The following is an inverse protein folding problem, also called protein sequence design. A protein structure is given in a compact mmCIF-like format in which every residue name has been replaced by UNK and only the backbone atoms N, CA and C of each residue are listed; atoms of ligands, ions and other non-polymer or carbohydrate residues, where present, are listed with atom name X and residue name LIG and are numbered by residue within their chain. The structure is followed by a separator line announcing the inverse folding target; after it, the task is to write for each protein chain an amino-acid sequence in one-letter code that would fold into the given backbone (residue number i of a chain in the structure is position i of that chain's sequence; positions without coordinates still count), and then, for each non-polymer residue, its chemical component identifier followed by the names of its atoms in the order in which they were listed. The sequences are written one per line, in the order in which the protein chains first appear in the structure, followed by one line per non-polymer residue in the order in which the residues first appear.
data_IF_576195675370
#
_entry.id   IF_576195675370
#
_cell.length_a   1.000
_cell.length_b   1.000
_cell.length_c   1.000
_cell.angle_alpha   90.00
_cell.angle_beta   90.00
_cell.angle_gamma   90.00
#
_symmetry.space_group_name_H-M   'P 1'
#
loop_
_entity.id
_entity.type
_entity.pdbx_description
1 polymer ?
#
# COMPACT_ATOMS: atom_id res chain seq x y z
N UNK A 1 5.08 12.26 -6.07
CA UNK A 1 4.04 13.53 -5.21
C UNK A 1 4.42 15.35 -5.80
N UNK A 2 5.87 15.50 -5.97
CA UNK A 2 5.57 16.78 -6.07
C UNK A 2 5.12 17.08 -7.70
N UNK A 3 5.66 16.52 -8.67
CA UNK A 3 5.03 16.99 -10.39
C UNK A 3 3.31 16.44 -9.95
N UNK A 4 2.20 15.94 -9.12
CA UNK A 4 0.98 15.59 -8.96
C UNK A 4 1.01 16.91 -8.40
N UNK A 5 1.00 17.02 -7.47
CA UNK A 5 0.46 17.99 -6.14
C UNK A 5 0.75 19.39 -7.12
N UNK A 6 2.08 19.98 -7.62
CA UNK A 6 1.70 20.97 -8.86
C UNK A 6 0.55 21.07 -9.93
N UNK A 7 0.27 19.94 -10.16
CA UNK A 7 -0.89 19.82 -11.09
C UNK A 7 -2.13 20.30 -10.55
N UNK A 8 -2.51 20.03 -9.69
CA UNK A 8 -3.53 20.23 -9.20
C UNK A 8 -3.21 21.56 -7.83
N UNK A 9 -2.73 22.22 -7.90
CA UNK A 9 -2.09 23.48 -7.66
C UNK A 9 -1.51 24.03 -6.14
N UNK A 10 -0.90 22.70 -5.91
CA UNK A 10 -0.07 22.77 -4.97
C UNK A 10 1.07 22.75 -4.88
N UNK A 11 1.87 23.65 -4.14
CA UNK A 11 3.33 24.49 -3.53
C UNK A 11 4.52 23.34 -2.78
N UNK A 12 5.33 23.20 -3.05
CA UNK A 12 6.14 22.56 -2.01
C UNK A 12 7.32 24.03 -2.12
N UNK A 13 7.50 24.10 -1.43
CA UNK A 13 8.83 24.97 -0.62
C UNK A 13 9.57 24.62 -0.48
N UNK A 14 10.12 23.65 0.58
CA UNK A 14 11.08 23.06 0.59
C UNK A 14 11.32 21.33 0.60
N UNK A 15 12.57 20.57 -0.21
CA UNK A 15 12.42 19.44 0.23
C UNK A 15 14.32 18.78 1.00
N UNK A 16 13.90 18.10 1.80
CA UNK A 16 15.20 16.90 2.40
C UNK A 16 15.17 15.98 2.32
N UNK A 17 16.29 15.17 2.25
CA UNK A 17 16.37 13.84 2.55
C UNK A 17 16.47 13.19 3.80
N UNK A 18 16.59 12.06 4.19
CA UNK A 18 16.71 11.67 5.22
C UNK A 18 17.80 10.27 4.98
N UNK A 19 18.82 10.00 6.30
CA UNK A 19 19.11 9.05 6.35
C UNK A 19 18.69 7.53 7.22
N UNK A 20 17.92 6.66 7.26
CA UNK A 20 16.85 5.96 7.49
C UNK A 20 17.91 5.00 8.97
N UNK A 21 17.23 5.37 10.59
CA UNK A 21 18.28 4.74 11.36
C UNK A 21 18.96 5.68 11.77
N UNK A 22 18.64 6.82 11.66
CA UNK A 22 19.66 8.03 12.26
C UNK A 22 18.51 8.04 13.09
N UNK A 23 19.41 8.48 14.42
CA UNK A 23 18.89 8.88 15.92
C UNK A 23 18.29 10.19 16.39
N UNK A 24 18.88 10.73 15.38
CA UNK A 24 18.42 12.67 15.57
C UNK A 24 18.02 12.76 14.60
N UNK A 25 16.83 13.39 14.10
CA UNK A 25 16.41 14.20 12.70
C UNK A 25 16.27 15.74 12.69
N UNK A 26 17.21 16.24 13.94
CA UNK A 26 16.51 17.95 14.37
C UNK A 26 17.34 18.63 13.18
N UNK A 27 18.07 18.35 12.76
CA UNK A 27 18.37 18.86 11.71
C UNK A 27 18.15 19.31 10.06
N UNK A 28 17.07 18.08 9.96
CA UNK A 28 16.56 18.19 8.69
C UNK A 28 15.50 18.82 9.17
N UNK A 29 14.75 18.75 10.39
CA UNK A 29 13.69 19.18 10.77
C UNK A 29 13.79 20.53 11.01
N UNK A 30 14.78 21.01 11.09
CA UNK A 30 14.79 22.26 11.70
C UNK A 30 15.40 23.60 9.65
N UNK A 31 16.05 22.53 9.07
CA UNK A 31 16.04 22.76 7.72
C UNK A 31 15.19 23.21 6.84
N UNK A 32 14.14 22.24 7.20
CA UNK A 32 12.45 22.22 6.51
C UNK A 32 11.96 23.34 7.09
N UNK A 33 11.77 23.67 8.46
CA UNK A 33 10.95 24.42 9.22
C UNK A 33 11.41 26.05 8.37
N UNK A 34 12.59 26.04 7.95
CA UNK A 34 12.85 27.72 7.48
C UNK A 34 12.15 28.06 6.45
N UNK A 35 11.65 26.99 5.47
CA UNK A 35 10.42 27.32 4.32
C UNK A 35 9.03 28.00 5.22
N UNK A 36 8.90 27.91 6.34
CA UNK A 36 7.62 28.69 6.85
C UNK A 36 6.21 28.01 6.57
N UNK A 37 6.10 26.95 6.06
CA UNK A 37 4.88 25.76 6.30
C UNK A 37 4.94 25.00 7.98
N UNK A 38 4.05 24.96 8.10
CA UNK A 38 3.73 23.86 8.91
C UNK A 38 2.83 22.62 8.60
N UNK A 39 3.03 22.24 7.36
CA UNK A 39 2.48 21.09 6.67
C UNK A 39 3.39 20.33 6.30
N UNK A 40 4.40 18.82 6.67
CA UNK A 40 5.39 18.05 6.24
C UNK A 40 4.70 16.87 5.49
N UNK A 41 5.28 16.54 4.43
CA UNK A 41 5.02 15.22 3.28
C UNK A 41 6.14 14.70 4.29
N UNK A 42 5.95 13.15 4.77
CA UNK A 42 6.96 12.28 5.28
C UNK A 42 6.67 11.27 4.29
N UNK A 43 7.88 11.10 3.19
CA UNK A 43 8.28 9.64 2.46
C UNK A 43 9.45 8.80 3.23
N UNK A 44 8.30 7.31 4.09
CA UNK A 44 9.80 6.80 4.90
C UNK A 44 8.82 5.82 5.17
N UNK A 45 9.63 5.14 6.15
CA UNK A 45 9.05 4.10 7.01
C UNK A 45 9.09 4.46 8.62
N UNK A 46 8.17 4.00 9.23
CA UNK A 46 7.69 4.15 10.30
C UNK A 46 8.83 4.06 11.49
N UNK A 47 9.55 2.55 11.39
CA UNK A 47 10.38 2.32 12.13
C UNK A 47 12.32 2.88 11.65
N UNK A 48 11.81 2.98 10.38
CA UNK A 48 13.30 3.04 9.80
C UNK A 48 13.78 4.99 9.67
N UNK A 49 13.34 5.93 10.52
CA UNK A 49 13.49 7.21 10.98
C UNK A 49 12.08 8.20 11.10
N UNK A 50 10.80 7.88 10.54
CA UNK A 50 9.60 8.26 10.38
C UNK A 50 9.35 8.74 10.82
N UNK A 51 9.01 7.97 12.48
CA UNK A 51 8.26 8.60 14.01
C UNK A 51 9.41 9.57 14.62
N UNK A 52 10.92 9.33 14.31
CA UNK A 52 11.57 9.87 14.96
C UNK A 52 11.69 11.74 14.11
N UNK A 53 11.12 11.86 12.82
CA UNK A 53 10.93 12.99 12.34
C UNK A 53 9.65 13.27 13.09
N UNK A 54 8.78 13.15 12.73
CA UNK A 54 7.44 13.22 13.32
C UNK A 54 7.77 13.97 14.96
N UNK A 55 8.26 13.18 15.57
CA UNK A 55 8.48 13.30 17.48
C UNK A 55 9.65 14.52 17.15
N UNK A 56 10.68 14.97 16.37
CA UNK A 56 11.62 16.10 16.11
C UNK A 56 10.34 17.14 15.68
N UNK A 57 9.58 17.11 15.03
CA UNK A 57 8.90 18.01 14.07
C UNK A 57 8.13 18.38 15.41
N UNK A 58 7.37 17.77 16.11
CA UNK A 58 6.55 18.14 17.51
C UNK A 58 7.01 18.56 18.23
N UNK A 59 8.28 18.18 18.86
CA UNK A 59 9.16 18.61 20.23
C UNK A 59 9.82 20.06 19.75
N UNK A 60 9.81 20.87 18.40
CA UNK A 60 10.30 21.69 18.13
C UNK A 60 9.40 22.49 17.91
N UNK A 61 7.86 21.85 17.04
CA UNK A 61 6.59 23.10 17.13
C UNK A 61 6.98 23.43 15.34
N UNK A 62 7.87 22.84 14.98
CA UNK A 62 8.41 22.99 13.57
C UNK A 62 7.10 22.85 12.82
N UNK A 63 6.74 21.50 12.36
CA UNK A 63 5.16 21.03 12.18
C UNK A 63 4.24 20.35 13.33
N UNK A 64 2.91 20.40 12.48
CA UNK A 64 1.55 19.94 13.48
C UNK A 64 0.77 19.69 12.52
N UNK A 65 1.09 19.63 11.18
CA UNK A 65 0.39 18.95 10.28
C UNK A 65 0.58 17.90 9.34
N UNK A 66 0.19 16.74 9.56
CA UNK A 66 1.77 15.61 8.72
C UNK A 66 0.63 14.57 7.07
N UNK A 67 1.31 14.42 6.29
CA UNK A 67 0.99 13.86 4.84
C UNK A 67 1.84 12.63 5.11
N UNK A 68 1.03 11.64 4.80
CA UNK A 68 2.01 10.12 5.62
C UNK A 68 2.23 9.74 4.10
N UNK A 69 3.05 8.78 3.45
CA UNK A 69 2.84 7.95 2.60
C UNK A 69 2.69 7.04 3.26
N UNK A 70 2.16 5.35 2.78
CA UNK A 70 1.79 4.23 3.11
C UNK A 70 3.16 3.09 4.26
N UNK A 71 4.21 3.48 3.88
CA UNK A 71 5.24 3.30 4.25
C UNK A 71 5.40 3.54 5.90
N UNK A 72 4.44 4.91 6.15
CA UNK A 72 3.91 5.48 7.59
C UNK A 72 3.18 4.95 7.66
N UNK A 73 2.33 4.32 7.69
CA UNK A 73 1.26 3.63 8.53
C UNK A 73 1.16 2.73 8.92
N UNK A 74 1.26 2.55 10.21
CA UNK A 74 1.43 1.20 11.29
C UNK A 74 1.00 1.60 12.59
N UNK A 75 0.74 0.51 13.71
CA UNK A 75 -0.05 1.11 14.72
C UNK A 75 1.46 1.53 15.96
N UNK A 76 2.62 1.03 15.53
CA UNK A 76 4.09 1.78 16.37
C UNK A 76 4.10 3.24 16.14
N UNK A 77 3.82 4.04 15.35
CA UNK A 77 3.87 5.29 14.90
C UNK A 77 2.63 6.03 16.34
N UNK A 78 1.30 5.22 15.71
CA UNK A 78 -0.11 5.54 16.40
C UNK A 78 0.73 5.44 18.68
N UNK A 79 1.26 4.27 18.36
CA UNK A 79 2.03 4.26 20.15
C UNK A 79 2.91 5.08 20.60
N UNK A 80 3.80 5.63 19.87
CA UNK A 80 4.61 6.60 20.03
C UNK A 80 4.18 7.76 20.20
N UNK A 81 3.62 8.60 19.23
CA UNK A 81 3.12 9.94 18.68
C UNK A 81 1.83 10.05 19.37
N UNK A 82 0.99 9.27 19.83
CA UNK A 82 -0.52 9.38 20.44
C UNK A 82 -1.25 10.60 19.35
N UNK A 83 -2.23 11.67 20.29
CA UNK A 83 -3.44 12.12 19.74
C UNK A 83 -2.37 13.05 19.05
N UNK A 84 -1.51 13.80 19.03
CA UNK A 84 -0.27 14.66 17.98
C UNK A 84 -0.60 14.58 16.43
N UNK A 85 -0.84 13.25 16.71
CA UNK A 85 -0.91 12.96 15.23
C UNK A 85 -2.32 12.71 14.51
N UNK A 86 -3.77 13.15 15.47
CA UNK A 86 -4.76 13.36 14.88
C UNK A 86 -5.24 14.52 14.02
N UNK A 87 -5.68 14.49 12.60
CA UNK A 87 -5.39 14.72 11.42
C UNK A 87 -4.58 14.80 10.34
N UNK A 88 -3.94 13.79 10.83
CA UNK A 88 -2.91 13.38 10.18
C UNK A 88 -3.69 12.89 8.66
N UNK A 89 -3.14 13.27 7.80
CA UNK A 89 -3.57 12.55 6.46
C UNK A 89 -2.49 12.03 5.68
N UNK A 90 -3.77 10.05 5.51
CA UNK A 90 -2.52 9.45 4.71
C UNK A 90 -2.88 8.60 3.28
N UNK A 91 -2.06 7.84 2.59
CA UNK A 91 -2.48 7.16 1.73
C UNK A 91 -2.14 5.83 1.52
N UNK A 92 -2.89 4.75 1.19
CA UNK A 92 -2.63 3.27 1.37
C UNK A 92 -3.09 2.66 -0.25
N UNK A 93 -2.73 2.09 -0.41
CA UNK A 93 -2.57 0.96 -1.56
C UNK A 93 -4.27 0.10 -1.04
N UNK A 94 -4.78 0.08 -1.78
CA UNK A 94 -6.43 -0.98 -1.15
C UNK A 94 -7.56 -0.98 -2.16
N UNK A 95 -8.22 -1.68 -2.15
CA UNK A 95 -9.20 -1.63 -2.74
C UNK A 95 -10.72 -1.79 -2.11
N UNK A 96 -11.82 -1.49 -2.38
CA UNK A 96 -13.00 -2.01 -1.89
C UNK A 96 -13.80 -2.51 -3.09
N UNK A 97 -13.35 -3.89 -3.34
CA UNK A 97 -14.16 -4.79 -4.51
C UNK A 97 -14.69 -5.95 -3.62
N UNK A 98 -15.87 -6.80 -4.17
CA UNK A 98 -16.14 -8.23 -3.69
C UNK A 98 -14.92 -8.82 -3.31
N UNK A 99 -13.75 -9.11 -3.57
CA UNK A 99 -12.94 -10.11 -3.69
C UNK A 99 -12.01 -9.24 -2.13
N UNK A 100 -11.78 -7.86 -2.06
CA UNK A 100 -11.54 -7.50 -0.61
C UNK A 100 -12.20 -7.70 0.62
N UNK A 101 -13.63 -7.86 0.37
CA UNK A 101 -14.06 -8.61 1.90
C UNK A 101 -14.72 -10.46 1.59
N UNK A 102 -14.08 -10.87 0.74
CA UNK A 102 -13.82 -12.40 0.51
C UNK A 102 -12.50 -12.32 1.44
N UNK A 103 -11.68 -12.07 0.60
CA UNK A 103 -10.17 -11.99 1.48
C UNK A 103 -10.14 -11.76 2.85
N UNK A 104 -10.77 -10.59 3.14
CA UNK A 104 -10.86 -10.05 5.01
C UNK A 104 -11.36 -11.05 5.68
N UNK A 105 -12.53 -11.71 5.02
CA UNK A 105 -13.47 -12.98 5.74
C UNK A 105 -12.92 -13.84 5.88
N UNK A 106 -12.16 -14.14 5.24
CA UNK A 106 -11.09 -15.91 5.14
C UNK A 106 -9.32 -15.47 5.95
N UNK A 107 -9.06 -13.96 6.21
CA UNK A 107 -7.56 -14.20 6.58
C UNK A 107 -8.15 -13.63 8.12
N UNK A 108 -9.45 -13.40 8.55
CA UNK A 108 -9.90 -12.99 9.95
C UNK A 108 -10.00 -14.54 10.57
N UNK A 109 -10.77 -15.66 9.71
CA UNK A 109 -11.47 -17.05 10.12
C UNK A 109 -9.85 -17.86 9.91
N UNK A 110 -8.67 -17.23 9.70
CA UNK A 110 -7.42 -18.06 9.47
C UNK A 110 -6.58 -17.78 10.63
N UNK A 111 -7.11 -16.22 11.09
CA UNK A 111 -6.32 -15.30 12.27
C UNK A 111 -5.19 -14.94 12.07
N UNK A 112 -5.66 -13.90 10.96
CA UNK A 112 -4.64 -13.45 10.44
C UNK A 112 -4.73 -12.13 10.10
N UNK A 113 -4.45 -11.09 10.86
CA UNK A 113 -4.85 -9.28 11.31
C UNK A 113 -4.59 -8.68 9.33
N UNK A 114 -6.04 -8.37 9.37
CA UNK A 114 -6.04 -7.98 7.85
C UNK A 114 -6.27 -6.30 8.53
N UNK A 115 -5.62 -5.18 7.41
CA UNK A 115 -5.92 -4.04 7.54
C UNK A 115 -4.68 -3.44 7.45
N UNK A 116 -3.51 -3.81 7.60
CA UNK A 116 -2.06 -3.26 7.32
C UNK A 116 -1.81 -3.52 5.89
N UNK A 117 -1.02 -2.53 5.28
CA UNK A 117 -0.16 -2.90 4.09
C UNK A 117 -0.24 -3.93 3.57
N UNK A 118 -0.67 -3.57 2.21
CA UNK A 118 -0.34 -4.98 1.22
C UNK A 118 -0.69 -6.14 1.72
N UNK A 119 -1.78 -6.47 2.52
CA UNK A 119 -1.79 -8.03 2.90
C UNK A 119 -2.77 -8.49 1.46
N UNK A 120 -3.71 -7.89 0.78
CA UNK A 120 -4.40 -8.11 -0.19
C UNK A 120 -3.11 -8.28 -1.42
N UNK A 121 -2.79 -7.65 -1.23
CA UNK A 121 -1.52 -7.41 -2.41
C UNK A 121 -0.66 -8.50 -2.50
N UNK A 122 -0.08 -8.91 -1.25
CA UNK A 122 0.85 -10.03 -0.83
C UNK A 122 0.04 -11.38 -1.10
N UNK A 123 -1.25 -11.86 -0.94
CA UNK A 123 -2.42 -12.63 -0.97
C UNK A 123 -2.45 -12.88 -2.72
N UNK A 124 -2.52 -11.98 -3.37
CA UNK A 124 -2.70 -12.10 -4.98
C UNK A 124 -1.29 -12.00 -5.62
N UNK A 125 -0.15 -11.69 -5.01
CA UNK A 125 1.34 -12.08 -5.88
C UNK A 125 1.05 -13.45 -5.59
N UNK A 126 1.21 -14.06 -4.57
CA UNK A 126 1.26 -15.42 -3.95
C UNK A 126 0.51 -16.81 -5.07
N UNK A 127 -1.29 -16.12 -5.33
CA UNK A 127 -2.24 -16.61 -5.79
C UNK A 127 -1.79 -16.99 -7.71
N UNK A 128 -1.40 -15.35 -7.91
CA UNK A 128 -0.56 -14.94 -9.60
C UNK A 128 0.09 -16.32 -9.90
N UNK A 129 1.60 -16.13 -9.05
CA UNK A 129 2.91 -17.25 -9.28
C UNK A 129 2.21 -18.78 -9.33
N UNK A 130 1.12 -19.12 -8.13
CA UNK A 130 0.48 -20.47 -7.99
C UNK A 130 0.33 -20.98 -9.42
N UNK A 131 -1.22 -19.74 -9.82
CA UNK A 131 -1.84 -20.06 -11.20
C UNK A 131 -0.66 -19.62 -12.15
N UNK A 132 0.38 -19.19 -12.50
CA UNK A 132 1.08 -19.05 -13.64
C UNK A 132 2.08 -19.97 -13.48
N UNK A 133 2.07 -20.75 -12.47
CA UNK A 133 3.01 -22.15 -12.39
C UNK A 133 2.41 -23.11 -13.08
N UNK A 134 1.19 -23.30 -12.68
CA UNK A 134 0.22 -24.39 -13.05
C UNK A 134 -0.08 -24.09 -14.65
N UNK A 135 -0.29 -22.76 -15.05
CA UNK A 135 -0.66 -22.30 -16.63
C UNK A 135 1.30 -23.09 -16.97
N UNK A 136 2.04 -22.55 -16.86
CA UNK A 136 3.34 -23.07 -17.49
C UNK A 136 3.68 -24.37 -17.42
N UNK A 137 3.14 -25.22 -16.54
CA UNK A 137 3.50 -26.84 -16.07
C UNK A 137 4.94 -26.85 -15.43
N UNK A 138 5.16 -25.81 -14.99
CA UNK A 138 6.90 -25.44 -14.75
C UNK A 138 7.03 -24.88 -13.13
N UNK A 139 7.98 -24.90 -12.79
CA UNK A 139 8.47 -23.76 -11.86
C UNK A 139 10.02 -22.99 -11.89
N UNK A 140 10.35 -22.93 -13.25
CA UNK A 140 11.03 -21.98 -14.19
C UNK A 140 10.64 -20.45 -14.31
N UNK A 141 11.21 -19.47 -14.04
CA UNK A 141 11.16 -18.15 -13.68
C UNK A 141 10.73 -17.51 -14.82
N UNK A 142 11.34 -17.78 -15.99
CA UNK A 142 10.85 -17.53 -17.35
C UNK A 142 9.70 -17.82 -17.87
N UNK A 143 9.11 -19.61 -17.83
CA UNK A 143 8.31 -19.60 -17.79
C UNK A 143 6.86 -19.37 -17.30
N UNK A 144 6.67 -19.29 -15.78
CA UNK A 144 6.22 -18.06 -15.17
C UNK A 144 6.20 -16.81 -15.41
N UNK A 145 6.75 -16.11 -15.12
CA UNK A 145 6.68 -15.04 -15.91
C UNK A 145 5.97 -14.82 -17.59
N UNK A 146 6.41 -15.75 -17.98
CA UNK A 146 5.36 -15.64 -19.36
C UNK A 146 3.37 -16.14 -19.09
N UNK A 147 3.37 -16.69 -18.39
CA UNK A 147 2.34 -16.85 -17.86
C UNK A 147 1.70 -15.16 -17.22
N UNK A 148 1.81 -15.09 -16.23
CA UNK A 148 1.50 -14.09 -15.43
C UNK A 148 -0.02 -13.32 -15.86
N UNK A 149 0.21 -12.41 -17.00
CA UNK A 149 -0.36 -11.57 -17.82
C UNK A 149 -1.74 -12.54 -18.25
N UNK A 150 -1.37 -13.80 -18.42
CA UNK A 150 -2.84 -15.00 -19.29
C UNK A 150 -3.23 -15.32 -17.74
N UNK A 151 -3.34 -15.47 -16.88
CA UNK A 151 -3.76 -15.63 -15.91
C UNK A 151 -4.15 -14.83 -14.73
N UNK A 152 -3.90 -13.35 -15.27
CA UNK A 152 -4.14 -12.12 -14.28
C UNK A 152 -5.34 -11.37 -14.93
N UNK A 153 -5.30 -11.50 -16.36
CA UNK A 153 -6.29 -11.04 -17.29
C UNK A 153 -7.54 -11.97 -18.19
N UNK A 154 -8.14 -11.24 -18.53
CA UNK A 154 -9.54 -11.80 -19.67
C UNK A 154 -8.83 -12.22 -20.75
N UNK A 155 -9.28 -12.79 -21.51
CA UNK A 155 -10.42 -13.87 -21.25
C UNK A 155 -10.06 -14.82 -20.26
N UNK A 156 -11.24 -15.56 -19.73
CA UNK A 156 -11.19 -16.69 -18.70
C UNK A 156 -11.95 -16.66 -17.59
N UNK A 157 -12.21 -17.74 -16.92
CA UNK A 157 -13.74 -17.95 -15.61
C UNK A 157 -12.83 -16.57 -14.34
N UNK A 158 -13.60 -16.08 -14.44
CA UNK A 158 -13.11 -15.03 -12.89
C UNK A 158 -13.05 -15.76 -11.97
N UNK A 159 -11.69 -15.56 -11.12
CA UNK A 159 -11.34 -16.19 -10.14
C UNK A 159 -11.49 -15.12 -8.93
N UNK A 160 -11.94 -15.56 -7.88
CA UNK A 160 -12.21 -14.42 -6.27
C UNK A 160 -10.76 -15.67 -5.64
N UNK A 161 -10.80 -14.58 -4.23
CA UNK A 161 -10.11 -15.33 -3.08
C UNK A 161 -10.40 -16.73 -2.48
N UNK A 162 -10.09 -17.55 -2.23
CA UNK A 162 -11.02 -18.73 -1.67
C UNK A 162 -11.44 -19.81 -2.87
N UNK A 163 -11.00 -19.83 -4.55
CA UNK A 163 -11.29 -20.05 -5.43
C UNK A 163 -10.17 -21.02 -6.18
N UNK A 164 -9.13 -20.73 -5.88
CA UNK A 164 -8.12 -20.98 -6.26
C UNK A 164 -7.70 -22.56 -6.49
N UNK A 165 -8.19 -23.52 -5.90
CA UNK A 165 -8.32 -24.72 -5.93
C UNK A 165 -9.18 -24.74 -7.44
N UNK A 166 -10.07 -24.54 -7.84
CA UNK A 166 -11.21 -24.27 -8.86
C UNK A 166 -10.34 -23.94 -9.66
N UNK A 167 -9.17 -22.89 -9.76
CA UNK A 167 -8.20 -22.10 -10.73
C UNK A 167 -7.35 -23.05 -11.73
N UNK A 168 -6.67 -23.31 -9.92
CA UNK A 168 -5.62 -24.36 -10.86
C UNK A 168 -6.48 -25.47 -11.35
N UNK A 169 -7.70 -26.35 -11.39
CA UNK A 169 -8.47 -27.40 -11.82
C UNK A 169 -8.74 -27.13 -13.33
N UNK A 170 -9.12 -25.81 -13.81
CA UNK A 170 -9.69 -25.19 -15.03
C UNK A 170 -8.21 -24.97 -15.91
N UNK A 171 -7.09 -24.88 -15.03
CA UNK A 171 -5.83 -24.47 -16.13
C UNK A 171 -5.10 -25.82 -16.74
N UNK A 172 -5.09 -26.74 -15.55
CA UNK A 172 -4.86 -27.93 -15.45
C UNK A 172 -5.51 -28.89 -16.50
N UNK A 173 -6.64 -28.74 -16.97
CA UNK A 173 -7.83 -28.71 -18.17
C UNK A 173 -7.07 -28.42 -19.26
N UNK A 174 -6.56 -27.51 -19.44
CA UNK A 174 -6.37 -26.39 -20.45
C UNK A 174 -7.43 -25.16 -20.59
N UNK A 175 -8.05 -24.98 -19.66
CA UNK A 175 -8.66 -23.74 -19.66
C UNK A 175 -8.68 -22.54 -19.08
N UNK A 176 -8.80 -21.29 -19.13
CA UNK A 176 -8.80 -20.27 -19.16
C UNK A 176 -8.82 -19.16 -17.82
N UNK A 177 -8.49 -18.63 -17.04
CA UNK A 177 -8.72 -18.16 -15.64
C UNK A 177 -8.22 -16.37 -15.76
N UNK A 178 -9.53 -15.73 -15.38
CA UNK A 178 -9.02 -14.30 -15.16
C UNK A 178 -9.29 -14.13 -13.39
N UNK A 179 -7.87 -13.83 -13.29
CA UNK A 179 -7.85 -13.74 -11.74
C UNK A 179 -8.51 -12.25 -11.40
N UNK A 180 -9.25 -11.76 -10.32
CA UNK A 180 -9.10 -10.69 -9.94
C UNK A 180 -8.85 -10.52 -8.61
N UNK A 181 -9.26 -11.82 -8.05
CA UNK A 181 -8.13 -11.85 -6.84
C UNK A 181 -8.56 -10.54 -5.38
N UNK A 182 -8.20 -10.35 -4.47
CA UNK A 182 -8.78 -9.27 -3.65
C UNK A 182 -8.56 -7.90 -3.79
N UNK A 183 -7.91 -7.79 -4.99
CA UNK A 183 -6.90 -6.27 -5.67
C UNK A 183 -7.67 -5.91 -6.43
N UNK A 184 -8.48 -6.92 -6.85
CA UNK A 184 -8.97 -6.62 -8.73
C UNK A 184 -7.74 -6.47 -9.80
N UNK A 185 -6.99 -7.56 -9.63
CA UNK A 185 -6.37 -7.54 -10.34
C UNK A 185 -6.20 -7.52 -12.14
N UNK A 186 -5.71 -6.43 -12.35
CA UNK A 186 -5.64 -6.25 -13.98
C UNK A 186 -4.50 -5.22 -14.55
N UNK A 187 -3.52 -6.27 -15.19
CA UNK A 187 -2.39 -5.81 -15.94
C UNK A 187 -2.46 -5.27 -17.35
N UNK A 188 -1.91 -4.05 -17.53
CA UNK A 188 -1.69 -3.31 -18.86
C UNK A 188 -0.50 -3.89 -19.00
N UNK A 189 -0.49 -3.00 -20.81
CA UNK A 189 0.87 -3.87 -21.52
C UNK A 189 2.00 -3.67 -20.96
N UNK A 190 2.78 -2.94 -20.13
CA UNK A 190 3.76 -2.79 -19.64
C UNK A 190 3.66 -3.44 -17.72
N UNK A 191 2.88 -4.41 -17.75
CA UNK A 191 3.05 -5.33 -16.41
C UNK A 191 2.30 -4.28 -15.13
N UNK A 192 1.99 -3.11 -15.58
CA UNK A 192 1.75 -2.75 -14.08
C UNK A 192 0.05 -2.77 -13.73
N UNK A 193 -0.23 -2.65 -12.54
CA UNK A 193 -1.72 -2.94 -12.17
C UNK A 193 -2.31 -1.46 -11.77
N UNK A 194 -3.17 -0.61 -11.95
CA UNK A 194 -3.95 0.72 -11.75
C UNK A 194 -4.23 0.44 -10.54
N UNK A 195 -3.82 0.65 -9.58
CA UNK A 195 -4.33 0.45 -8.52
C UNK A 195 -5.60 1.59 -7.64
N UNK A 196 -6.39 0.85 -6.83
CA UNK A 196 -7.00 1.80 -5.71
C UNK A 196 -6.06 2.38 -4.60
N UNK A 197 -6.62 4.03 -4.54
CA UNK A 197 -5.44 3.87 -3.15
C UNK A 197 -7.09 4.36 -2.15
N UNK A 198 -6.66 4.11 -0.84
CA UNK A 198 -7.49 4.58 0.56
C UNK A 198 -6.70 6.30 0.78
N UNK A 199 -7.58 7.03 1.04
CA UNK A 199 -7.36 8.24 1.92
C UNK A 199 -7.76 8.20 3.31
N UNK A 200 -6.83 7.96 4.13
CA UNK A 200 -6.64 8.40 5.65
C UNK A 200 -6.77 9.24 6.33
N UNK A 201 -7.80 9.20 7.47
CA UNK A 201 -7.44 10.34 8.28
C UNK A 201 -7.02 9.77 9.64
N UNK A 202 -6.39 9.82 10.35
CA UNK A 202 -5.96 9.71 11.71
C UNK A 202 -6.97 10.40 12.66
N UNK A 203 -7.96 9.33 13.23
CA UNK A 203 -8.97 10.33 14.31
C UNK A 203 -9.23 9.44 15.43
N UNK A 204 -9.11 9.77 16.78
CA UNK A 204 -8.57 9.13 17.89
C UNK A 204 -8.09 7.83 18.07
N UNK A 205 -6.88 8.39 17.26
CA UNK A 205 -5.63 7.28 17.34
C UNK A 205 -6.06 6.38 16.44
N UNK A 206 -6.93 6.10 15.38
CA UNK A 206 -6.94 5.36 14.73
C UNK A 206 -7.05 6.04 13.21
N UNK A 207 -6.32 4.90 11.95
CA UNK A 207 -6.76 5.17 10.70
C UNK A 207 -8.27 4.98 9.90
N UNK A 208 -8.72 6.10 10.07
CA UNK A 208 -10.18 6.12 9.50
C UNK A 208 -9.98 6.16 7.84
N UNK A 209 -10.82 5.53 7.19
CA UNK A 209 -10.46 5.40 5.34
C UNK A 209 -12.11 6.77 5.37
N UNK A 210 -11.30 7.93 4.76
CA UNK A 210 -12.43 8.60 4.17
C UNK A 210 -12.92 8.87 2.84
N UNK A 211 -11.87 8.32 2.01
CA UNK A 211 -12.44 8.24 0.69
C UNK A 211 -11.53 6.96 -0.08
N UNK A 212 -11.92 6.58 -0.97
CA UNK A 212 -11.24 5.29 -2.43
C UNK A 212 -11.51 6.31 -3.32
N UNK A 213 -9.92 6.20 -4.19
CA UNK A 213 -9.87 6.45 -5.22
C UNK A 213 -9.33 5.24 -6.86
#
# INVERSE_FOLDING_TARGET
FLNAYAKVGGSVSMTAAHEDGKADYSAEVAALSAAGSKHLAVFGYVDQGGKGIIQASLDTGAFDNFILADGMIGDSLIAAIGDDLNGAVATLPGAETPGANTFSSMAEKAGITVGGPFTGESYDAGALIALAMQAAGSSDRAAIQSKLMDVANAPGETIMPGDLKNALTILANGGQVNYEGATGVEFNSLGEVLGSYKELELINGKYETINVR
#
